data_IF_736226095029
#
_entry.id   IF_736226095029
#
_cell.length_a   1.000
_cell.length_b   1.000
_cell.length_c   1.000
_cell.angle_alpha   90.00
_cell.angle_beta   90.00
_cell.angle_gamma   90.00
#
_symmetry.space_group_name_H-M   'P 1'
#
loop_
_entity.id
_entity.type
_entity.pdbx_description
1 polymer ?
#
# COMPACT_ATOMS: atom_id res chain seq x y z
N UNK A 1 17.98 14.19 10.07
CA UNK A 1 16.79 14.87 10.29
C UNK A 1 16.77 16.14 9.80
N UNK A 2 16.17 16.73 8.39
CA UNK A 2 16.71 18.04 7.51
C UNK A 2 16.76 19.83 8.29
N UNK A 3 16.25 19.34 9.92
CA UNK A 3 16.00 20.73 10.47
C UNK A 3 14.93 21.57 10.25
N UNK A 4 14.19 20.74 9.84
CA UNK A 4 12.19 21.31 9.96
C UNK A 4 11.74 20.40 10.87
N UNK A 5 10.99 21.94 11.62
CA UNK A 5 9.50 21.50 12.22
C UNK A 5 9.15 22.28 12.48
N UNK A 6 7.84 21.20 12.12
CA UNK A 6 6.42 21.83 11.64
C UNK A 6 6.06 22.67 13.22
N UNK A 7 5.49 24.07 12.77
CA UNK A 7 5.10 25.28 13.86
C UNK A 7 6.08 25.80 14.20
N UNK A 8 7.42 25.36 13.93
CA UNK A 8 8.73 26.36 14.32
C UNK A 8 9.17 27.46 12.72
N UNK A 9 9.43 26.44 11.59
CA UNK A 9 9.89 26.96 10.59
C UNK A 9 9.56 26.12 9.17
N UNK A 10 8.46 25.49 9.52
CA UNK A 10 8.12 24.68 7.96
C UNK A 10 6.19 24.57 8.60
N UNK A 11 5.21 25.15 7.96
CA UNK A 11 3.94 25.06 7.98
C UNK A 11 3.71 23.65 7.49
N UNK A 12 3.05 22.62 7.12
CA UNK A 12 2.24 21.13 6.51
C UNK A 12 0.61 22.06 6.69
N UNK A 13 0.13 21.77 5.10
CA UNK A 13 -0.86 22.03 4.58
C UNK A 13 -1.38 20.75 4.52
N UNK A 14 -2.24 20.09 5.28
CA UNK A 14 -2.89 18.78 4.66
C UNK A 14 -4.11 18.64 4.04
N UNK A 15 -3.91 17.92 2.84
CA UNK A 15 -5.38 17.65 2.62
C UNK A 15 -5.64 15.94 1.86
N UNK A 16 -6.85 15.84 2.53
CA UNK A 16 -7.35 14.61 2.36
C UNK A 16 -8.40 14.51 1.61
N UNK A 17 -8.75 13.45 0.49
CA UNK A 17 -9.45 12.99 -0.16
C UNK A 17 -10.59 11.92 0.56
N UNK A 18 -10.11 11.26 1.83
CA UNK A 18 -11.08 10.38 2.61
C UNK A 18 -11.05 8.96 1.91
N UNK A 19 -10.23 8.14 1.27
CA UNK A 19 -10.36 7.42 0.59
C UNK A 19 -10.63 7.52 -0.95
N UNK A 20 -11.09 8.61 -1.45
CA UNK A 20 -12.08 8.82 -2.25
C UNK A 20 -10.94 9.37 -3.81
N UNK A 21 -10.71 9.26 -4.95
CA UNK A 21 -10.26 9.89 -5.67
C UNK A 21 -10.62 10.88 -6.87
N UNK A 22 -11.55 10.75 -6.76
CA UNK A 22 -12.56 11.69 -7.25
C UNK A 22 -12.28 13.67 -6.92
N UNK A 23 -11.85 13.73 -5.83
CA UNK A 23 -11.33 15.08 -4.85
C UNK A 23 -10.29 15.85 -5.29
N UNK A 24 -9.03 14.50 -5.78
CA UNK A 24 -7.79 14.65 -6.08
C UNK A 24 -7.50 15.72 -6.65
N UNK A 25 -7.70 15.72 -8.15
CA UNK A 25 -7.60 16.91 -9.03
C UNK A 25 -7.55 18.55 -8.04
N UNK A 26 -8.52 18.89 -7.65
CA UNK A 26 -9.36 20.27 -7.43
C UNK A 26 -7.94 20.00 -5.64
N UNK A 27 -7.97 19.43 -4.99
CA UNK A 27 -7.31 19.88 -3.45
C UNK A 27 -5.87 19.68 -3.72
N UNK A 28 -5.13 18.77 -5.01
CA UNK A 28 -3.94 19.41 -6.21
C UNK A 28 -3.87 20.70 -6.34
N UNK A 29 -5.08 21.25 -6.87
CA UNK A 29 -4.87 22.35 -7.87
C UNK A 29 -4.87 23.68 -6.49
N UNK A 30 -5.92 23.32 -5.16
CA UNK A 30 -5.23 24.31 -4.07
C UNK A 30 -4.62 23.95 -3.44
N UNK A 31 -3.16 23.57 -3.33
CA UNK A 31 -2.21 23.45 -3.18
C UNK A 31 -1.46 24.00 -3.74
N UNK A 32 -1.61 24.51 -5.22
CA UNK A 32 -0.75 24.76 -6.37
C UNK A 32 -1.45 26.53 -6.05
N UNK A 33 -2.68 27.22 -5.71
CA UNK A 33 -2.73 27.87 -5.79
C UNK A 33 -2.29 28.36 -4.23
N UNK A 34 -2.08 28.46 -3.60
CA UNK A 34 -1.51 28.92 -2.00
C UNK A 34 -0.16 28.55 -2.20
N UNK A 35 0.66 27.96 -3.10
CA UNK A 35 1.80 28.36 -3.83
C UNK A 35 3.00 27.26 -2.50
N UNK A 36 2.39 26.56 -2.00
CA UNK A 36 3.17 25.47 -0.93
C UNK A 36 5.26 25.06 -1.75
N UNK A 37 5.97 25.06 -1.24
CA UNK A 37 7.53 25.01 -1.47
C UNK A 37 7.50 23.52 -1.83
N UNK A 38 6.52 22.48 -1.52
CA UNK A 38 6.58 21.02 -2.13
C UNK A 38 5.38 20.13 -1.72
N UNK A 39 5.10 19.59 -3.00
CA UNK A 39 3.35 19.06 -2.22
C UNK A 39 4.67 17.23 -2.13
N UNK A 40 3.88 16.95 -0.89
CA UNK A 40 4.10 15.58 -0.68
C UNK A 40 2.78 14.62 -1.38
N UNK A 41 2.85 13.92 -1.84
CA UNK A 41 1.57 12.66 -2.29
C UNK A 41 1.99 11.62 -2.21
N UNK A 42 0.93 10.83 -1.68
CA UNK A 42 0.79 9.61 -1.02
C UNK A 42 -0.41 8.78 -1.83
N UNK A 43 0.38 7.76 -2.30
CA UNK A 43 -0.55 6.92 -3.49
C UNK A 43 -0.33 7.36 -4.61
N UNK A 44 -0.69 6.57 -5.68
CA UNK A 44 -0.45 6.53 -7.14
C UNK A 44 -1.44 7.75 -7.34
N UNK A 45 -3.04 7.85 -7.11
CA UNK A 45 -4.06 8.69 -7.50
C UNK A 45 -3.47 10.06 -7.07
N UNK A 46 -3.19 10.14 -5.89
CA UNK A 46 -2.61 11.69 -5.60
C UNK A 46 -1.26 12.15 -6.34
N UNK A 47 -0.43 11.32 -6.40
CA UNK A 47 0.70 11.28 -7.15
C UNK A 47 0.72 11.80 -8.56
N UNK A 48 -0.19 11.22 -9.59
CA UNK A 48 -0.88 11.58 -10.61
C UNK A 48 -1.77 13.20 -10.78
N UNK A 49 -2.38 13.04 -9.53
CA UNK A 49 -3.11 14.47 -9.47
C UNK A 49 -1.96 15.24 -9.39
N UNK A 50 -1.28 15.86 -8.31
CA UNK A 50 -0.28 16.46 -8.28
C UNK A 50 0.54 16.85 -9.70
N UNK A 51 1.28 15.53 -10.11
CA UNK A 51 1.64 15.96 -11.61
C UNK A 51 1.47 16.67 -12.55
N UNK A 52 -0.54 16.48 -12.80
CA UNK A 52 -1.01 17.24 -13.22
C UNK A 52 -1.29 18.91 -12.73
N UNK A 53 -1.57 18.84 -11.63
CA UNK A 53 -1.98 20.53 -11.35
C UNK A 53 -0.53 21.29 -11.58
N UNK A 54 0.61 20.50 -11.34
CA UNK A 54 1.86 21.86 -11.35
C UNK A 54 3.07 21.13 -12.33
N UNK A 55 3.75 21.75 -12.67
CA UNK A 55 5.47 21.56 -13.33
C UNK A 55 6.14 22.25 -12.98
N UNK A 56 5.93 23.29 -12.07
CA UNK A 56 7.14 23.73 -11.10
C UNK A 56 7.50 23.39 -9.88
N UNK A 57 6.29 23.29 -8.92
CA UNK A 57 6.12 23.04 -7.40
C UNK A 57 6.96 21.63 -7.78
N UNK A 58 7.88 21.52 -6.93
CA UNK A 58 8.90 20.02 -6.62
C UNK A 58 7.64 19.00 -6.09
N UNK A 59 7.27 17.72 -6.19
CA UNK A 59 6.83 16.83 -6.14
C UNK A 59 7.84 15.97 -5.51
N UNK A 60 7.31 15.19 -4.00
CA UNK A 60 8.05 13.81 -3.70
C UNK A 60 6.63 13.09 -3.39
N UNK A 61 6.56 12.24 -4.42
CA UNK A 61 5.74 10.79 -4.33
C UNK A 61 5.82 10.03 -3.31
N UNK A 62 4.88 9.12 -2.74
CA UNK A 62 4.90 7.69 -2.47
C UNK A 62 3.81 6.61 -3.52
N UNK A 63 4.75 5.55 -3.99
CA UNK A 63 3.81 5.09 -4.22
C UNK A 63 3.68 3.73 -5.15
N UNK A 64 2.83 2.63 -4.46
CA UNK A 64 2.94 1.01 -5.07
C UNK A 64 2.64 0.86 -6.56
N UNK A 65 2.02 1.80 -7.13
CA UNK A 65 2.45 1.40 -8.94
C UNK A 65 3.75 1.97 -9.19
N UNK A 66 4.30 0.97 -10.43
CA UNK A 66 5.67 2.07 -11.07
C UNK A 66 5.19 2.81 -11.58
N UNK A 67 6.15 4.06 -11.18
CA UNK A 67 6.42 5.41 -11.68
C UNK A 67 6.30 6.46 -13.02
N UNK A 68 7.37 4.96 -13.45
CA UNK A 68 7.47 4.99 -15.00
C UNK A 68 6.85 4.71 -15.88
N UNK A 69 5.73 3.29 -15.75
CA UNK A 69 4.68 3.33 -16.26
C UNK A 69 3.32 3.81 -16.42
N UNK A 70 3.18 4.95 -15.01
CA UNK A 70 2.76 5.68 -14.59
C UNK A 70 2.86 7.00 -15.43
N UNK A 71 4.15 6.82 -15.92
CA UNK A 71 4.05 8.78 -16.56
C UNK A 71 4.50 9.09 -15.33
N UNK A 72 5.23 9.00 -14.39
CA UNK A 72 5.33 9.99 -13.03
C UNK A 72 6.61 10.55 -13.22
N UNK A 73 7.66 9.60 -13.71
CA UNK A 73 8.77 9.51 -13.78
C UNK A 73 9.34 9.46 -15.07
N UNK A 74 10.89 9.53 -16.12
CA UNK A 74 11.18 9.15 -16.67
C UNK A 74 12.04 7.85 -17.17
N UNK A 75 12.39 7.89 -15.30
CA UNK A 75 13.26 6.46 -14.95
C UNK A 75 13.48 7.13 -13.81
N UNK A 76 14.12 5.52 -12.57
CA UNK A 76 14.30 5.65 -11.59
C UNK A 76 15.77 6.53 -11.53
N UNK A 77 16.73 6.22 -11.95
CA UNK A 77 17.73 7.22 -11.51
C UNK A 77 17.93 8.38 -12.10
N UNK A 78 17.22 9.13 -13.05
CA UNK A 78 17.27 10.68 -13.34
C UNK A 78 15.37 10.82 -13.59
N UNK A 79 14.89 10.83 -12.65
CA UNK A 79 13.48 11.23 -12.53
C UNK A 79 13.76 12.68 -13.21
N UNK A 80 12.80 13.09 -14.77
CA UNK A 80 12.83 14.50 -15.14
C UNK A 80 11.65 15.47 -14.25
N UNK A 81 11.85 16.76 -15.26
CA UNK A 81 10.64 17.68 -14.50
C UNK A 81 11.16 17.98 -12.52
N UNK A 82 10.05 18.13 -12.26
CA UNK A 82 9.59 18.20 -10.86
C UNK A 82 9.22 17.41 -10.17
N UNK A 83 9.40 16.07 -10.63
CA UNK A 83 9.20 14.97 -9.76
C UNK A 83 10.46 14.06 -9.14
N UNK A 84 10.07 13.87 -7.97
CA UNK A 84 10.60 12.25 -7.87
C UNK A 84 10.00 11.38 -6.28
N UNK A 85 10.59 10.48 -6.05
CA UNK A 85 9.97 9.87 -4.77
C UNK A 85 10.66 8.52 -4.19
N UNK A 86 9.21 8.09 -3.78
CA UNK A 86 9.38 6.33 -3.76
C UNK A 86 8.75 5.31 -4.13
N UNK A 87 8.98 4.48 -4.66
CA UNK A 87 8.15 2.81 -5.18
C UNK A 87 8.23 1.85 -4.23
N UNK A 88 7.56 1.58 -3.55
CA UNK A 88 7.55 0.64 -2.13
C UNK A 88 7.19 -0.59 -3.14
N UNK A 89 7.38 -1.30 -4.30
CA UNK A 89 6.97 -2.57 -5.04
C UNK A 89 5.77 -3.00 -4.44
N UNK A 90 4.78 -2.99 -4.38
CA UNK A 90 3.68 -3.30 -4.02
C UNK A 90 3.07 -4.51 -5.06
N UNK A 91 3.10 -3.88 -6.41
CA UNK A 91 2.98 -4.92 -7.52
C UNK A 91 4.28 -6.20 -7.85
N UNK A 92 5.31 -5.79 -7.62
CA UNK A 92 6.20 -7.19 -7.50
C UNK A 92 5.95 -7.90 -6.26
N UNK A 93 5.53 -7.58 -5.22
CA UNK A 93 5.44 -8.39 -3.74
C UNK A 93 4.29 -9.43 -4.14
N UNK A 94 3.52 -9.20 -4.78
CA UNK A 94 2.42 -9.77 -4.96
C UNK A 94 2.39 -11.32 -5.34
N UNK A 95 3.35 -11.87 -6.24
CA UNK A 95 3.45 -13.08 -5.88
C UNK A 95 4.40 -13.47 -4.52
N UNK A 96 4.77 -13.21 -3.77
CA UNK A 96 5.46 -13.59 -2.43
C UNK A 96 4.59 -13.62 -1.62
N UNK A 97 3.53 -12.70 -1.54
CA UNK A 97 2.60 -12.32 -0.43
C UNK A 97 1.89 -13.85 -0.77
N UNK A 98 0.94 -13.71 -1.88
CA UNK A 98 0.27 -14.87 -2.36
C UNK A 98 1.29 -16.54 -1.50
N UNK A 99 2.00 -16.68 -2.34
CA UNK A 99 3.13 -17.80 -2.07
C UNK A 99 2.98 -18.05 -0.09
N UNK A 100 3.54 -16.86 0.22
CA UNK A 100 3.90 -17.03 1.75
C UNK A 100 2.57 -17.28 2.80
N UNK A 101 1.13 -16.94 2.14
CA UNK A 101 -0.27 -17.15 2.29
C UNK A 101 -0.25 -18.62 2.02
N UNK A 102 -0.28 -19.37 0.76
CA UNK A 102 -0.29 -20.87 0.84
C UNK A 102 0.51 -21.45 1.79
N UNK A 103 1.95 -20.91 1.62
CA UNK A 103 2.50 -21.63 2.47
C UNK A 103 1.97 -22.06 4.20
N UNK A 104 1.54 -20.99 4.46
CA UNK A 104 0.63 -20.31 5.95
C UNK A 104 -0.77 -21.79 5.97
N UNK A 105 -0.83 -21.49 5.07
CA UNK A 105 -2.62 -22.16 4.75
C UNK A 105 -2.14 -23.38 3.92
N UNK A 106 -1.64 -24.37 3.62
CA UNK A 106 -1.87 -25.28 2.42
C UNK A 106 -2.93 -26.09 2.14
N UNK A 107 -3.93 -25.98 2.53
CA UNK A 107 -4.77 -26.74 2.49
C UNK A 107 -6.21 -25.45 1.77
N UNK A 108 -5.66 -24.56 2.34
CA UNK A 108 -6.91 -23.31 1.42
C UNK A 108 -6.54 -23.85 0.00
N UNK A 109 -8.18 -23.73 -0.73
CA UNK A 109 -7.96 -23.84 -2.27
C UNK A 109 -8.51 -22.25 -2.88
N UNK A 110 -9.64 -22.03 -1.99
CA UNK A 110 -10.23 -21.13 -2.44
C UNK A 110 -9.95 -19.45 -1.88
N UNK A 111 -9.16 -18.50 -2.73
CA UNK A 111 -8.73 -17.47 -2.12
C UNK A 111 -9.40 -16.26 -2.66
N UNK A 112 -10.04 -15.13 -1.62
CA UNK A 112 -10.74 -13.97 -2.02
C UNK A 112 -9.97 -13.32 -2.24
N UNK A 113 -9.57 -12.01 -3.31
CA UNK A 113 -9.13 -11.31 -3.51
C UNK A 113 -9.78 -9.78 -3.49
N UNK A 114 -9.31 -9.27 -2.64
CA UNK A 114 -10.06 -7.53 -2.36
C UNK A 114 -9.29 -6.74 -3.31
N UNK A 115 -9.57 -5.57 -4.57
CA UNK A 115 -9.19 -4.57 -5.00
C UNK A 115 -9.49 -3.42 -5.12
N UNK A 116 -9.41 -2.37 -4.83
CA UNK A 116 -9.76 -0.75 -5.42
C UNK A 116 -9.99 -0.91 -6.92
N UNK A 117 -10.79 -0.91 -7.41
CA UNK A 117 -11.12 -0.65 -8.87
C UNK A 117 -10.65 1.11 -9.24
N UNK A 118 -10.97 1.97 -8.64
CA UNK A 118 -10.48 3.34 -8.54
C UNK A 118 -8.65 3.78 -8.65
N UNK A 119 -7.92 2.64 -7.83
CA UNK A 119 -6.42 2.80 -7.95
C UNK A 119 -5.68 1.68 -9.08
N UNK A 120 -6.20 2.19 -10.42
CA UNK A 120 -5.73 1.25 -11.62
C UNK A 120 -4.42 0.58 -11.23
N UNK A 121 -3.45 1.48 -11.09
CA UNK A 121 -1.95 1.51 -11.01
C UNK A 121 -1.55 0.37 -10.35
N UNK A 122 -2.31 0.10 -8.83
CA UNK A 122 -2.24 -1.15 -8.03
C UNK A 122 -3.32 -2.62 -8.77
N UNK A 123 -4.36 -2.14 -8.76
CA UNK A 123 -5.62 -3.08 -8.75
C UNK A 123 -5.41 -3.96 -9.99
N UNK A 124 -5.31 -3.46 -11.35
CA UNK A 124 -4.96 -4.09 -12.33
C UNK A 124 -3.61 -5.16 -12.05
N UNK A 125 -2.13 -4.92 -11.96
CA UNK A 125 -0.95 -5.65 -11.96
C UNK A 125 -1.47 -6.69 -10.92
N UNK A 126 -2.18 -6.52 -9.60
CA UNK A 126 -2.54 -7.00 -8.61
C UNK A 126 -3.38 -8.51 -9.11
N UNK A 127 -4.35 -7.96 -9.75
CA UNK A 127 -5.12 -8.97 -10.05
C UNK A 127 -4.57 -10.18 -11.16
N UNK A 128 -3.89 -9.40 -12.44
CA UNK A 128 -2.98 -9.90 -13.04
C UNK A 128 -2.50 -11.28 -13.07
N UNK A 129 -1.36 -10.36 -11.83
CA UNK A 129 -0.21 -11.66 -11.08
C UNK A 129 -0.79 -12.74 -10.11
N UNK A 130 -2.11 -11.96 -9.32
CA UNK A 130 -2.65 -12.96 -9.05
C UNK A 130 -3.06 -14.36 -9.57
N UNK A 131 -3.74 -14.04 -10.76
CA UNK A 131 -4.26 -15.29 -11.58
C UNK A 131 -2.93 -15.80 -12.34
N UNK A 132 -2.47 -15.31 -12.70
CA UNK A 132 -0.46 -16.07 -13.17
C UNK A 132 0.03 -17.09 -11.65
N UNK A 133 -0.27 -16.40 -10.71
CA UNK A 133 0.47 -17.12 -9.60
C UNK A 133 -0.67 -18.17 -8.99
N UNK A 134 -1.59 -18.05 -8.96
CA UNK A 134 -2.85 -18.75 -8.31
C UNK A 134 -3.09 -19.74 -8.99
N UNK A 135 -2.76 -19.75 -10.24
CA UNK A 135 -3.18 -20.79 -11.27
C UNK A 135 -1.65 -21.92 -11.08
N UNK A 136 0.18 -21.46 -10.99
CA UNK A 136 0.66 -22.11 -10.32
C UNK A 136 0.85 -22.85 -9.39
N UNK A 137 -0.02 -22.17 -8.61
CA UNK A 137 -0.30 -22.99 -6.89
C UNK A 137 -1.66 -23.68 -6.89
N UNK A 138 -2.34 -24.07 -7.82
CA UNK A 138 -3.58 -24.44 -8.06
C UNK A 138 -4.39 -23.98 -7.09
N UNK A 139 -4.68 -22.56 -7.03
CA UNK A 139 -5.50 -21.96 -6.31
C UNK A 139 -6.77 -21.64 -7.06
N UNK A 140 -7.80 -21.44 -6.75
CA UNK A 140 -9.16 -20.97 -7.44
C UNK A 140 -8.94 -19.35 -6.58
N UNK A 141 -9.11 -18.42 -7.66
CA UNK A 141 -9.35 -17.16 -6.60
C UNK A 141 -10.42 -16.34 -7.69
N UNK A 142 -11.03 -15.79 -6.78
CA UNK A 142 -11.99 -14.61 -6.87
C UNK A 142 -11.75 -13.59 -6.41
N UNK A 143 -12.26 -12.76 -7.48
CA UNK A 143 -11.78 -10.95 -7.32
C UNK A 143 -13.00 -10.33 -6.36
N UNK A 144 -12.78 -9.33 -5.93
CA UNK A 144 -13.92 -8.89 -5.51
C UNK A 144 -13.81 -7.33 -5.65
N UNK A 145 -14.49 -6.54 -5.41
CA UNK A 145 -13.96 -4.72 -5.58
C UNK A 145 -15.11 -3.98 -4.63
N UNK A 146 -13.89 -2.71 -3.97
CA UNK A 146 -14.14 -1.92 -3.22
C UNK A 146 -13.23 -1.09 -3.09
N UNK A 147 -14.41 0.05 -3.54
CA UNK A 147 -13.22 1.51 -3.36
C UNK A 147 -14.37 2.46 -2.50
N UNK A 148 -15.18 2.13 -1.09
CA UNK A 148 -15.94 2.99 -0.30
C UNK A 148 -15.95 1.69 0.88
N UNK A 149 -16.28 2.70 2.04
CA UNK A 149 -16.45 1.10 3.49
C UNK A 149 -17.63 0.15 2.97
N UNK A 150 -18.43 0.58 2.74
CA UNK A 150 -19.80 0.16 2.56
C UNK A 150 -19.54 -1.11 1.16
N UNK A 151 -18.87 -0.67 0.45
CA UNK A 151 -18.53 -1.77 -0.71
C UNK A 151 -17.43 -2.89 -0.06
N UNK A 152 -17.09 -2.40 0.82
CA UNK A 152 -16.26 -3.35 1.85
C UNK A 152 -17.10 -4.94 2.73
N UNK A 153 -17.89 -3.94 3.40
CA UNK A 153 -19.16 -4.76 3.59
C UNK A 153 -20.04 -5.53 3.11
N UNK A 154 -20.55 -5.35 1.59
CA UNK A 154 -20.82 -5.36 0.41
C UNK A 154 -19.95 -7.22 0.12
N UNK A 155 -18.61 -6.43 0.29
CA UNK A 155 -17.89 -7.55 -0.41
C UNK A 155 -17.70 -8.89 0.19
N UNK A 156 -17.48 -8.45 1.68
CA UNK A 156 -17.48 -9.31 3.10
C UNK A 156 -18.94 -10.67 2.73
N UNK A 157 -19.91 -9.93 3.10
CA UNK A 157 -20.86 -10.30 2.69
C UNK A 157 -21.55 -11.21 1.62
N UNK A 158 -20.52 -11.26 0.54
CA UNK A 158 -20.91 -12.15 -0.75
C UNK A 158 -19.87 -13.29 -0.02
N UNK A 159 -18.84 -13.16 0.34
CA UNK A 159 -17.46 -14.13 0.88
C UNK A 159 -18.40 -15.40 1.34
N UNK A 160 -19.93 -15.39 1.86
CA UNK A 160 -20.56 -16.25 2.66
C UNK A 160 -21.02 -17.33 1.54
N UNK A 161 -21.27 -16.75 0.22
CA UNK A 161 -22.34 -17.75 -1.11
C UNK A 161 -20.85 -18.34 -1.80
N UNK A 162 -19.40 -18.08 -1.47
CA UNK A 162 -18.45 -18.75 -2.41
C UNK A 162 -17.57 -19.74 -1.14
N UNK A 163 -17.50 -18.92 -0.17
CA UNK A 163 -16.88 -19.89 0.96
C UNK A 163 -15.33 -19.69 0.80
N UNK A 164 -14.49 -18.73 0.79
CA UNK A 164 -13.27 -18.29 0.39
C UNK A 164 -12.68 -19.19 1.71
N UNK A 165 -11.30 -19.25 1.86
CA UNK A 165 -10.57 -20.27 2.91
C UNK A 165 -9.06 -19.23 3.20
N UNK A 166 -9.17 -18.95 2.77
CA UNK A 166 -8.38 -17.43 2.78
C UNK A 166 -8.53 -15.89 2.09
N UNK A 167 -8.21 -15.00 2.61
CA UNK A 167 -8.08 -13.51 2.27
C UNK A 167 -7.00 -12.86 1.51
N UNK A 168 -6.57 -12.65 0.36
CA UNK A 168 -5.60 -11.96 -0.30
C UNK A 168 -5.98 -10.00 -0.06
N UNK A 169 -5.69 -9.27 0.83
CA UNK A 169 -6.05 -7.94 0.31
C UNK A 169 -5.27 -6.76 -0.08
N UNK A 170 -5.26 -6.64 -1.75
CA UNK A 170 -4.47 -5.55 -2.52
C UNK A 170 -3.84 -4.54 -1.62
N UNK A 171 -2.85 -3.80 -2.33
CA UNK A 171 -2.21 -2.68 -1.69
C UNK A 171 -2.82 -1.47 -1.95
N UNK A 172 -3.43 -1.13 -1.43
CA UNK A 172 -4.69 0.65 -1.40
C UNK A 172 -4.72 1.40 -0.23
N UNK A 173 -4.29 2.71 -0.38
CA UNK A 173 -4.60 4.04 0.69
C UNK A 173 -6.10 3.37 1.54
N UNK A 174 -7.04 3.23 0.67
CA UNK A 174 -8.47 3.32 1.52
C UNK A 174 -8.40 1.86 2.54
N UNK A 175 -7.84 0.87 1.75
CA UNK A 175 -7.14 -0.19 2.82
C UNK A 175 -6.91 0.02 3.77
N UNK A 176 -5.53 0.88 3.66
CA UNK A 176 -5.03 1.12 4.94
C UNK A 176 -5.65 1.95 6.04
N UNK A 177 -6.45 2.76 5.30
CA UNK A 177 -7.22 4.39 6.15
C UNK A 177 -8.48 2.99 6.62
N UNK A 178 -9.05 2.30 6.55
CA UNK A 178 -10.38 1.41 6.97
C UNK A 178 -9.39 0.26 7.17
N UNK A 179 -8.15 0.17 7.72
CA UNK A 179 -7.79 -0.77 8.12
C UNK A 179 -8.17 -1.78 9.56
N UNK A 180 -8.65 -1.12 10.58
CA UNK A 180 -9.31 -1.63 11.97
C UNK A 180 -10.43 -2.29 11.42
N UNK A 181 -11.72 -1.49 10.64
CA UNK A 181 -12.79 -2.17 9.83
C UNK A 181 -12.58 -3.66 9.16
N UNK A 182 -11.10 -3.47 8.38
CA UNK A 182 -11.17 -4.88 7.24
C UNK A 182 -10.41 -6.02 8.13
N UNK A 183 -9.85 -5.53 9.24
CA UNK A 183 -9.16 -6.42 10.40
C UNK A 183 -10.35 -7.63 10.87
N UNK A 184 -11.58 -6.25 11.49
CA UNK A 184 -12.62 -6.92 12.51
C UNK A 184 -13.56 -7.55 11.30
N UNK A 185 -13.81 -7.10 10.06
CA UNK A 185 -14.66 -8.10 9.11
C UNK A 185 -13.83 -9.06 8.63
N UNK A 186 -12.20 -9.16 8.64
CA UNK A 186 -11.57 -10.48 8.34
C UNK A 186 -11.97 -11.36 9.35
N UNK A 187 -11.56 -11.50 11.32
CA UNK A 187 -12.07 -11.65 12.53
C UNK A 187 -13.71 -12.33 12.52
N UNK A 188 -14.51 -11.52 12.02
CA UNK A 188 -15.98 -11.80 12.12
C UNK A 188 -16.08 -12.97 11.19
N UNK A 189 -15.29 -13.23 9.70
CA UNK A 189 -15.62 -14.10 9.05
C UNK A 189 -14.87 -15.11 9.23
N UNK A 190 -13.70 -14.93 9.78
CA UNK A 190 -12.58 -16.36 10.42
C UNK A 190 -11.75 -16.50 9.06
N UNK A 191 -11.61 -15.51 8.47
CA UNK A 191 -11.25 -15.67 7.21
C UNK A 191 -9.38 -14.85 7.79
N UNK A 192 -8.54 -16.15 7.36
CA UNK A 192 -6.98 -15.53 7.50
C UNK A 192 -6.76 -14.96 6.45
N UNK A 193 -5.71 -13.47 7.05
CA UNK A 193 -5.86 -12.75 6.07
C UNK A 193 -4.21 -12.33 5.52
N UNK A 194 -3.90 -12.29 4.37
CA UNK A 194 -2.52 -11.45 4.37
C UNK A 194 -2.50 -9.90 3.64
N UNK A 195 -1.84 -9.12 4.40
CA UNK A 195 -2.24 -7.70 4.22
C UNK A 195 -0.76 -6.71 3.78
N UNK A 196 -0.41 -5.68 3.27
CA UNK A 196 0.92 -5.08 2.66
C UNK A 196 1.27 -4.67 3.82
N UNK A 197 1.04 -3.87 4.25
CA UNK A 197 1.38 -3.44 5.73
C UNK A 197 1.00 -3.96 7.31
N UNK A 198 2.21 -3.40 7.85
CA UNK A 198 2.47 -4.07 9.11
C UNK A 198 1.35 -3.58 10.21
N UNK A 199 1.14 -2.21 9.55
CA UNK A 199 -0.33 -1.58 10.64
C UNK A 199 -1.72 -2.76 10.93
N UNK A 200 -2.01 -3.25 9.73
CA UNK A 200 -2.74 -4.10 9.79
C UNK A 200 -2.76 -5.55 11.14
N UNK A 201 -1.49 -6.08 11.04
CA UNK A 201 -1.20 -6.90 11.89
C UNK A 201 -0.90 -6.58 12.98
N UNK A 202 -0.39 -5.46 13.89
CA UNK A 202 -0.38 -4.45 15.05
C UNK A 202 -2.25 -4.25 15.48
N UNK A 203 -2.96 -4.19 14.24
CA UNK A 203 -4.11 -4.03 14.48
C UNK A 203 -5.02 -5.30 14.44
N UNK A 204 -4.34 -6.48 14.81
CA UNK A 204 -5.11 -7.53 15.12
C UNK A 204 -5.49 -8.87 13.53
N UNK A 205 -4.45 -8.36 12.81
CA UNK A 205 -4.47 -8.77 11.00
C UNK A 205 -3.65 -10.26 11.41
N UNK A 206 -3.76 -10.97 10.93
CA UNK A 206 -2.71 -12.18 10.65
C UNK A 206 -1.17 -12.36 10.36
N UNK A 207 -1.32 -11.90 9.28
CA UNK A 207 0.24 -11.81 8.70
C UNK A 207 0.59 -10.25 7.46
N UNK A 208 1.42 -9.89 7.16
CA UNK A 208 1.88 -9.34 6.58
C UNK A 208 3.50 -8.84 5.68
N UNK A 209 3.17 -9.16 4.81
CA UNK A 209 4.66 -8.65 3.96
C UNK A 209 4.90 -7.66 3.04
N UNK A 210 5.70 -6.73 3.54
CA UNK A 210 5.97 -5.41 2.65
C UNK A 210 7.20 -4.92 3.53
N UNK A 211 7.31 -3.66 2.69
CA UNK A 211 8.48 -2.56 3.26
C UNK A 211 8.19 -2.14 4.43
N UNK A 212 9.10 -1.74 5.33
CA UNK A 212 9.03 -1.21 6.94
C UNK A 212 8.87 0.50 6.18
N UNK A 213 7.18 0.98 6.21
CA UNK A 213 6.97 2.23 5.98
C UNK A 213 7.29 3.24 6.50
N UNK A 214 7.79 3.11 8.17
CA UNK A 214 8.05 3.97 9.26
C UNK A 214 9.44 4.33 8.74
N UNK A 215 10.58 3.26 8.48
CA UNK A 215 11.44 4.23 7.59
C UNK A 215 11.21 4.83 6.23
N UNK A 216 10.55 3.94 5.39
CA UNK A 216 10.30 4.67 4.06
C UNK A 216 9.91 6.16 3.84
N UNK A 217 8.74 6.59 5.04
CA UNK A 217 7.98 8.00 4.91
C UNK A 217 9.31 8.78 6.00
N UNK A 218 9.98 8.04 6.53
CA UNK A 218 11.47 9.17 7.01
C UNK A 218 12.25 9.23 5.89
N UNK A 219 12.54 8.46 4.86
CA UNK A 219 13.44 8.64 3.80
C UNK A 219 12.60 9.77 2.88
N UNK A 220 11.44 9.56 2.91
CA UNK A 220 10.40 10.76 2.26
C UNK A 220 10.50 11.93 2.76
N UNK A 221 10.50 12.18 3.75
CA UNK A 221 10.46 13.07 4.51
C UNK A 221 12.34 13.98 4.17
N UNK A 222 13.47 13.02 4.08
CA UNK A 222 14.69 13.65 4.05
C UNK A 222 14.52 14.54 2.79
N UNK A 223 13.63 13.66 1.85
CA UNK A 223 13.72 14.13 0.63
C UNK A 223 13.27 15.50 0.52
N UNK A 224 11.72 15.66 1.12
CA UNK A 224 11.28 17.20 1.17
C UNK A 224 12.11 17.70 1.43
N UNK A 225 12.42 17.30 2.76
CA UNK A 225 13.56 18.90 3.32
C UNK A 225 14.60 19.07 2.50
N UNK A 226 15.44 17.89 1.64
CA UNK A 226 16.40 18.59 0.62
C UNK A 226 15.93 19.76 -0.44
N UNK A 227 14.67 19.21 -0.77
CA UNK A 227 13.88 20.39 -1.66
C UNK A 227 13.61 21.68 -0.98
N UNK A 228 13.13 21.33 -0.14
CA UNK A 228 13.32 23.04 1.12
C UNK A 228 14.80 23.46 1.01
N UNK A 229 15.74 23.06 0.69
CA UNK A 229 16.58 23.80 0.69
C UNK A 229 17.58 23.63 -0.37
N UNK A 230 16.60 23.89 -1.60
CA UNK A 230 16.85 24.02 -2.91
C UNK A 230 17.44 22.89 -4.03
N UNK A 231 17.14 21.88 -3.52
CA UNK A 231 17.18 20.54 -4.33
C UNK A 231 16.84 20.44 -5.39
N UNK A 232 17.15 19.75 -6.58
CA UNK A 232 16.81 19.78 -7.71
C UNK A 232 15.80 18.28 -7.35
N UNK A 233 14.42 17.92 -7.64
CA UNK A 233 13.80 16.83 -8.04
C UNK A 233 14.94 15.65 -8.67
N UNK A 234 15.25 16.06 -9.98
CA UNK A 234 16.35 15.59 -10.81
C UNK A 234 17.20 15.03 -10.43
N UNK A 235 17.85 15.41 -9.90
CA UNK A 235 18.87 15.36 -8.61
C UNK A 235 18.62 14.13 -7.80
N UNK A 236 17.42 13.99 -7.50
CA UNK A 236 17.20 12.57 -6.32
C UNK A 236 16.21 11.91 -7.30
N UNK A 237 16.87 10.32 -6.80
CA UNK A 237 16.91 9.34 -7.89
C UNK A 237 15.31 9.11 -7.20
N UNK A 238 14.65 7.86 -8.04
CA UNK A 238 13.35 7.22 -7.20
C UNK A 238 13.95 6.00 -6.01
N UNK A 239 13.43 6.16 -4.98
CA UNK A 239 13.89 5.20 -3.95
C UNK A 239 13.39 3.95 -3.63
N UNK A 240 13.65 2.83 -3.87
CA UNK A 240 12.73 1.82 -3.29
C UNK A 240 13.32 1.14 -2.02
N UNK A 241 11.94 0.22 -1.49
CA UNK A 241 12.64 -0.23 0.00
C UNK A 241 14.09 -1.39 -0.51
N UNK A 242 14.79 -1.27 0.71
CA UNK A 242 15.60 -1.81 0.79
C UNK A 242 15.89 -3.14 1.83
N UNK A 243 14.68 -3.23 2.57
CA UNK A 243 14.11 -3.90 3.83
C UNK A 243 12.75 -4.17 3.14
N UNK A 244 12.33 -5.58 3.20
CA UNK A 244 11.33 -5.90 3.29
C UNK A 244 11.07 -6.87 4.75
N UNK A 245 9.50 -7.02 5.24
CA UNK A 245 9.56 -7.72 6.15
C UNK A 245 8.11 -8.30 6.30
N UNK A 246 8.61 -9.76 7.44
CA UNK A 246 7.17 -10.71 7.07
C UNK A 246 6.63 -10.29 8.85
N UNK A 247 5.82 -9.93 8.99
CA UNK A 247 4.84 -9.81 10.53
C UNK A 247 3.90 -10.83 10.57
N UNK A 248 3.93 -11.26 11.99
CA UNK A 248 3.24 -12.96 12.08
C UNK A 248 2.03 -12.12 13.07
N UNK A 249 0.49 -12.42 13.68
CA UNK A 249 0.13 -12.10 14.85
C UNK A 249 -0.45 -13.82 15.35
N UNK A 250 0.42 -14.02 16.16
CA UNK A 250 0.10 -15.34 16.96
C UNK A 250 -1.32 -15.49 17.62
N UNK A 251 -1.35 -14.01 17.82
CA UNK A 251 -3.04 -14.20 18.98
C UNK A 251 -3.99 -14.24 17.65
N UNK A 252 -4.02 -13.64 16.02
CA UNK A 252 -5.00 -13.88 15.33
C UNK A 252 -4.62 -15.41 15.17
N UNK A 253 -3.29 -15.90 14.59
CA UNK A 253 -3.59 -17.02 14.34
C UNK A 253 -4.14 -18.20 15.36
N UNK A 254 -3.84 -18.13 16.94
CA UNK A 254 -4.76 -18.77 17.30
C UNK A 254 -6.24 -18.88 17.59
N UNK A 255 -6.81 -17.63 17.93
CA UNK A 255 -8.36 -17.27 17.41
C UNK A 255 -8.66 -18.20 16.30
N UNK A 256 -7.94 -17.74 14.88
CA UNK A 256 -8.13 -18.63 13.98
C UNK A 256 -8.22 -19.99 13.51
N UNK A 257 -7.95 -20.45 14.84
CA UNK A 257 -7.09 -21.76 15.23
C UNK A 257 -6.34 -22.76 14.28
N UNK A 258 -5.31 -21.68 13.59
CA UNK A 258 -4.18 -22.08 12.98
C UNK A 258 -3.09 -22.31 14.19
N UNK A 259 -2.29 -23.44 13.11
CA UNK A 259 -1.04 -24.04 13.93
C UNK A 259 -0.23 -23.12 12.78
N UNK A 260 0.72 -22.42 13.24
CA UNK A 260 1.88 -21.91 12.32
C UNK A 260 3.51 -23.14 12.20
N UNK A 261 3.49 -23.44 11.25
CA UNK A 261 5.04 -23.91 11.31
C UNK A 261 5.88 -23.69 11.66
N UNK A 262 6.81 -23.97 12.48
CA UNK A 262 8.07 -23.56 13.41
C UNK A 262 9.23 -22.89 12.20
N UNK A 263 9.25 -23.70 10.97
CA UNK A 263 10.22 -22.93 10.01
C UNK A 263 9.48 -21.86 9.39
N UNK A 264 8.25 -21.73 9.55
CA UNK A 264 7.44 -20.63 8.60
C UNK A 264 7.68 -19.42 9.89
N UNK A 265 7.35 -19.21 11.10
CA UNK A 265 7.83 -18.56 11.96
C UNK A 265 9.40 -17.94 12.12
N UNK A 266 10.23 -19.15 12.10
CA UNK A 266 11.64 -18.65 11.68
C UNK A 266 12.03 -18.08 10.78
N UNK A 267 10.89 -17.63 10.11
CA UNK A 267 11.30 -16.40 8.61
C UNK A 267 10.99 -14.94 8.89
N UNK A 268 9.76 -15.32 10.04
CA UNK A 268 9.41 -13.89 10.18
C UNK A 268 10.52 -12.77 11.01
N UNK A 269 10.08 -11.84 10.51
CA UNK A 269 10.74 -10.11 11.08
C UNK A 269 10.48 -10.00 12.31
N UNK A 270 9.30 -9.89 12.62
CA UNK A 270 8.19 -9.90 13.99
C UNK A 270 7.45 -11.04 13.99
N UNK A 271 7.17 -11.45 15.20
CA UNK A 271 6.52 -12.37 15.97
C UNK A 271 5.35 -11.29 17.02
N UNK A 272 4.06 -10.69 16.69
CA UNK A 272 3.15 -10.62 17.95
C UNK A 272 2.82 -11.43 18.34
N UNK A 273 2.54 -11.32 19.67
CA UNK A 273 2.65 -12.61 20.95
C UNK A 273 1.00 -11.73 21.92
#
# INVERSE_FOLDING_TARGET
>A
MEGFVEGQNVTIEYRSANGGVEGLPELAADLVRRRVAVIFAAGPPAAAAAKRATQTIPIVFVSGGDPVQMGLVSSFHRPSGNVTGFYFLATELVAKRLALLHELLPRAKRVAVLVNPTNVATAEPTVRDLAIVGRALSLDIQVYYASTRGELDAAFAAFSSWGPEALFIGPDPLFNSERAHLVTLAARYALPASYFQRDHVESSGLMSYGPDFADFYRQAGTYVGRLLKGARPADLPVQQPTKLELVINLKTAKALALIIPPAFLARADEVIE
#
